data_IF_941640254134
#
_entry.id   IF_941640254134
#
_cell.length_a   1.000
_cell.length_b   1.000
_cell.length_c   1.000
_cell.angle_alpha   90.00
_cell.angle_beta   90.00
_cell.angle_gamma   90.00
#
_symmetry.space_group_name_H-M   'P 1'
#
loop_
_entity.id
_entity.type
_entity.pdbx_description
1 polymer ?
#
# COMPACT_ATOMS: atom_id res chain seq x y z
N UNK A 1 61.92 19.24 -37.65
CA UNK A 1 60.11 19.07 -37.59
C UNK A 1 60.37 18.03 -36.11
N UNK A 2 60.05 17.90 -35.23
CA UNK A 2 59.28 17.69 -34.29
C UNK A 2 58.18 17.37 -33.82
N UNK A 3 57.50 16.03 -34.02
CA UNK A 3 55.95 15.97 -33.62
C UNK A 3 55.95 15.47 -32.26
N UNK A 4 55.24 16.04 -30.94
CA UNK A 4 54.48 15.55 -29.99
C UNK A 4 53.50 15.17 -29.72
N UNK A 5 53.19 13.75 -29.56
CA UNK A 5 52.08 12.86 -29.49
C UNK A 5 51.27 13.53 -28.18
N UNK A 6 50.16 14.18 -28.54
CA UNK A 6 49.36 14.02 -27.79
C UNK A 6 48.43 12.97 -27.05
N UNK A 7 48.76 12.70 -25.68
CA UNK A 7 47.77 11.29 -25.27
C UNK A 7 46.31 11.80 -24.94
N UNK A 8 45.46 11.08 -25.38
CA UNK A 8 44.34 11.27 -25.15
C UNK A 8 43.73 10.48 -24.43
N UNK A 9 43.51 10.91 -22.88
CA UNK A 9 42.53 9.62 -21.52
C UNK A 9 41.58 9.60 -22.26
N UNK A 10 41.16 8.12 -22.23
CA UNK A 10 39.48 7.33 -22.73
C UNK A 10 38.76 8.00 -21.44
N UNK A 11 37.72 8.37 -21.36
CA UNK A 11 36.73 8.93 -20.96
C UNK A 11 36.03 7.59 -20.47
N UNK A 12 36.07 6.78 -19.48
CA UNK A 12 35.38 5.75 -18.88
C UNK A 12 33.26 6.31 -18.79
N UNK A 13 32.80 5.75 -20.35
CA UNK A 13 31.35 6.01 -19.51
C UNK A 13 30.82 5.73 -18.08
N UNK A 14 30.68 6.67 -17.58
CA UNK A 14 29.73 6.79 -16.30
C UNK A 14 28.65 5.94 -16.66
N UNK A 15 28.45 4.36 -16.05
CA UNK A 15 27.00 3.65 -16.33
C UNK A 15 26.36 4.33 -14.77
N UNK A 16 25.53 5.01 -14.93
CA UNK A 16 24.87 5.25 -13.89
C UNK A 16 23.49 4.59 -13.88
N UNK A 17 23.81 2.91 -12.86
CA UNK A 17 23.08 1.98 -12.75
C UNK A 17 21.81 2.93 -12.27
N UNK A 18 20.72 2.87 -12.85
CA UNK A 18 19.51 3.33 -12.46
C UNK A 18 19.09 1.77 -11.10
N UNK A 19 19.60 2.36 -10.36
CA UNK A 19 19.03 1.42 -8.97
C UNK A 19 17.75 1.04 -9.20
N UNK A 20 17.41 0.02 -9.60
CA UNK A 20 15.24 -0.24 -9.82
C UNK A 20 14.92 -0.05 -8.32
N UNK A 21 13.59 0.95 -8.48
CA UNK A 21 13.33 1.61 -6.91
C UNK A 21 13.47 0.26 -5.99
N UNK A 22 13.81 0.43 -4.40
CA UNK A 22 14.15 -0.14 -3.46
C UNK A 22 13.13 -0.81 -2.72
N UNK A 23 12.26 -1.66 -3.19
CA UNK A 23 11.29 -2.33 -3.09
C UNK A 23 9.85 -1.62 -3.05
N UNK A 24 8.64 -1.68 -1.97
CA UNK A 24 6.92 -1.36 -1.93
C UNK A 24 6.67 -0.92 -0.81
N UNK A 25 5.86 0.60 -1.01
CA UNK A 25 4.94 0.36 0.15
C UNK A 25 3.76 -0.20 -0.30
N UNK A 26 3.21 -1.51 0.89
CA UNK A 26 1.89 -1.82 0.46
C UNK A 26 0.95 -1.64 1.56
N UNK A 27 -0.15 -0.84 1.59
CA UNK A 27 -1.20 -0.37 2.30
C UNK A 27 -2.31 -1.35 1.88
N UNK A 28 -3.10 -2.07 2.91
CA UNK A 28 -4.49 -2.67 2.89
C UNK A 28 -5.44 -1.99 3.54
N UNK A 29 -6.34 -1.95 2.55
CA UNK A 29 -7.51 -1.31 3.29
C UNK A 29 -8.72 -2.33 3.27
N UNK A 30 -9.16 -2.99 4.11
CA UNK A 30 -9.84 -4.33 5.08
C UNK A 30 -11.62 -2.94 5.13
N UNK A 31 -12.50 -3.95 4.39
CA UNK A 31 -13.75 -3.77 4.68
C UNK A 31 -13.82 -4.44 5.97
N UNK A 32 -13.93 -3.61 7.72
CA UNK A 32 -14.45 -3.93 8.60
C UNK A 32 -15.49 -4.23 9.34
N UNK A 33 -16.79 -3.72 7.92
CA UNK A 33 -18.16 -3.34 8.68
C UNK A 33 -18.50 -4.48 9.17
N UNK A 34 -19.42 -4.59 9.52
CA UNK A 34 -20.80 -5.83 10.38
C UNK A 34 -21.07 -6.70 9.26
N UNK A 35 -21.33 -6.71 7.73
CA UNK A 35 -21.35 -7.21 6.64
C UNK A 35 -20.13 -8.28 6.78
N UNK A 36 -18.96 -7.89 6.99
CA UNK A 36 -18.06 -9.08 6.67
C UNK A 36 -17.39 -9.47 7.87
N UNK A 37 -17.93 -9.85 8.86
CA UNK A 37 -17.41 -10.11 9.69
C UNK A 37 -17.45 -11.70 10.01
N UNK A 38 -18.05 -12.59 9.28
CA UNK A 38 -17.99 -13.69 9.09
C UNK A 38 -16.87 -14.69 7.95
N UNK A 39 -16.82 -13.31 7.17
CA UNK A 39 -15.33 -13.47 5.73
C UNK A 39 -14.15 -13.11 6.70
N UNK A 40 -14.02 -12.04 7.49
CA UNK A 40 -13.05 -10.96 8.31
C UNK A 40 -11.86 -12.71 8.28
N UNK A 41 -11.59 -13.61 8.66
CA UNK A 41 -10.60 -14.67 8.83
C UNK A 41 -10.23 -14.87 7.51
N UNK A 42 -10.77 -14.82 6.36
CA UNK A 42 -10.64 -15.26 5.14
C UNK A 42 -9.19 -13.79 4.42
N UNK A 43 -9.81 -12.91 4.82
CA UNK A 43 -9.67 -11.61 4.69
C UNK A 43 -8.13 -11.43 4.87
N UNK A 44 -7.86 -11.99 6.46
CA UNK A 44 -6.96 -11.65 7.38
C UNK A 44 -5.86 -13.45 6.85
N UNK A 45 -6.51 -14.11 6.49
CA UNK A 45 -5.44 -15.09 5.89
C UNK A 45 -5.18 -14.68 4.38
N UNK A 46 -5.46 -13.69 4.01
CA UNK A 46 -5.07 -13.14 2.43
C UNK A 46 -4.00 -11.88 2.59
N UNK A 47 -3.86 -11.45 3.92
CA UNK A 47 -2.69 -10.35 4.36
C UNK A 47 -1.51 -11.00 4.21
N UNK A 48 -1.93 -12.32 5.09
CA UNK A 48 -0.80 -13.18 5.63
C UNK A 48 -0.55 -13.65 4.67
N UNK A 49 -0.88 -14.13 3.74
CA UNK A 49 -0.45 -14.64 2.37
C UNK A 49 0.39 -13.77 1.62
N UNK A 50 -0.42 -12.52 1.62
CA UNK A 50 -0.02 -11.68 0.68
C UNK A 50 1.79 -11.09 1.52
N UNK A 51 2.01 -10.94 2.50
CA UNK A 51 2.56 -10.56 3.33
C UNK A 51 4.16 -11.61 3.23
N UNK A 52 3.90 -12.80 2.91
CA UNK A 52 4.34 -13.64 3.56
C UNK A 52 5.46 -13.74 1.89
N UNK A 53 5.24 -12.95 0.99
CA UNK A 53 6.17 -12.53 -0.71
C UNK A 53 6.78 -11.53 -0.39
N UNK A 54 6.47 -10.53 0.21
CA UNK A 54 7.05 -9.44 0.48
C UNK A 54 8.52 -9.40 1.33
N UNK A 55 9.53 -8.51 1.02
CA UNK A 55 10.81 -8.66 1.48
C UNK A 55 10.86 -7.69 2.58
N UNK A 56 10.35 -7.71 3.75
CA UNK A 56 10.11 -6.98 4.92
C UNK A 56 11.22 -6.24 5.50
N UNK A 57 12.17 -7.44 6.09
CA UNK A 57 12.99 -7.92 6.56
C UNK A 57 14.74 -7.34 6.05
N UNK A 58 14.41 -6.92 5.01
CA UNK A 58 15.60 -6.12 3.89
C UNK A 58 14.69 -5.28 3.81
N UNK A 59 14.32 -4.47 4.30
CA UNK A 59 13.39 -2.71 4.40
C UNK A 59 13.25 -2.54 3.22
N UNK A 60 13.28 -3.52 1.85
CA UNK A 60 13.10 -3.19 0.87
C UNK A 60 11.14 -3.11 0.84
N UNK A 61 10.29 -3.77 1.54
CA UNK A 61 9.39 -3.81 1.78
C UNK A 61 8.54 -3.01 2.72
N UNK A 62 7.53 -2.11 2.60
CA UNK A 62 6.85 -1.85 4.46
C UNK A 62 5.37 -2.14 3.98
N UNK A 63 4.84 -2.41 4.82
CA UNK A 63 3.37 -2.85 5.15
C UNK A 63 2.34 -1.94 5.79
N UNK A 64 1.58 -1.59 5.41
CA UNK A 64 0.17 -0.65 6.72
C UNK A 64 -1.11 -1.82 6.16
N UNK A 65 -1.88 -1.81 7.65
CA UNK A 65 -3.03 -2.24 7.66
C UNK A 65 -3.99 -1.17 8.26
N UNK A 66 -5.25 -0.96 7.36
CA UNK A 66 -6.48 -0.11 8.24
C UNK A 66 -7.71 -1.09 7.78
N UNK A 67 -8.35 -0.78 9.00
CA UNK A 67 -9.59 -1.47 8.59
C UNK A 67 -10.88 -0.11 8.48
N UNK A 68 -11.97 0.00 7.78
CA UNK A 68 -12.87 0.40 7.92
C UNK A 68 -14.09 0.46 7.68
N UNK A 69 -15.00 1.08 8.18
CA UNK A 69 -16.11 1.13 8.12
C UNK A 69 -17.17 2.00 7.78
N UNK A 70 -17.79 3.01 8.74
CA UNK A 70 -18.25 4.26 8.82
C UNK A 70 -17.21 5.10 8.55
N UNK A 71 -15.82 4.67 9.95
CA UNK A 71 -14.34 6.06 9.89
C UNK A 71 -12.80 4.68 9.58
N UNK A 72 -12.41 5.06 9.18
CA UNK A 72 -11.15 4.13 9.15
C UNK A 72 -10.33 4.29 10.69
N UNK A 73 -10.43 3.10 10.66
CA UNK A 73 -8.99 2.93 11.91
C UNK A 73 -7.69 2.11 11.37
N UNK A 74 -6.82 2.75 11.30
CA UNK A 74 -4.96 1.87 11.10
C UNK A 74 -5.33 0.97 12.25
N UNK A 75 -4.49 0.31 11.97
CA UNK A 75 -4.25 -1.14 12.73
C UNK A 75 -2.57 -1.18 13.03
N UNK A 76 -1.68 -0.27 12.12
CA UNK A 76 -0.44 -0.22 11.86
C UNK A 76 0.00 0.50 10.69
N UNK A 77 0.65 1.50 10.64
CA UNK A 77 2.24 2.24 9.61
C UNK A 77 2.96 1.87 9.12
N UNK A 78 3.33 2.47 7.60
CA UNK A 78 3.82 1.34 7.01
C UNK A 78 5.60 1.27 7.97
N UNK A 79 5.59 2.63 8.86
CA UNK A 79 6.94 2.48 9.36
C UNK A 79 7.03 1.85 11.22
N UNK A 80 5.60 1.25 11.15
CA UNK A 80 5.11 0.90 12.28
C UNK A 80 6.18 -0.42 12.77
N UNK A 81 6.59 -1.55 11.87
CA UNK A 81 6.87 -2.53 12.18
C UNK A 81 8.36 -3.11 11.27
N UNK A 82 9.49 -3.31 11.48
CA UNK A 82 10.68 -3.44 10.53
C UNK A 82 10.61 -5.24 10.02
N UNK A 83 10.40 -5.92 10.66
CA UNK A 83 10.34 -7.38 10.19
C UNK A 83 8.87 -7.99 10.36
N UNK A 84 9.48 -9.25 9.07
CA UNK A 84 8.08 -9.91 8.71
C UNK A 84 7.58 -10.68 9.81
N UNK A 85 8.06 -10.96 10.31
CA UNK A 85 7.49 -11.32 12.03
C UNK A 85 6.72 -10.65 12.04
N UNK A 86 7.10 -9.87 12.81
CA UNK A 86 5.82 -8.66 13.68
C UNK A 86 4.97 -8.14 12.82
N UNK A 87 4.59 -8.06 11.25
CA UNK A 87 3.77 -7.29 10.44
C UNK A 87 3.15 -9.00 10.56
N UNK A 88 3.51 -10.38 10.16
CA UNK A 88 2.54 -11.33 10.44
C UNK A 88 1.73 -11.86 11.84
N UNK A 89 2.39 -11.61 13.23
CA UNK A 89 1.88 -11.35 14.29
C UNK A 89 0.96 -10.13 14.94
N UNK A 90 1.05 -9.56 13.98
CA UNK A 90 0.25 -8.37 14.20
C UNK A 90 -1.26 -8.65 13.34
N UNK A 91 -0.98 -8.74 12.58
CA UNK A 91 -1.79 -9.32 11.11
C UNK A 91 -3.25 -10.46 11.84
N UNK A 92 -2.38 -11.40 12.27
CA UNK A 92 -2.67 -13.02 12.44
C UNK A 92 -3.69 -12.22 14.07
N UNK A 93 -3.72 -11.31 15.03
CA UNK A 93 -4.04 -10.66 15.94
C UNK A 93 -4.94 -9.70 15.90
N UNK A 94 -5.38 -9.43 14.70
CA UNK A 94 -6.44 -8.35 13.81
C UNK A 94 -7.58 -8.88 14.65
N UNK A 95 -8.36 -8.14 15.35
CA UNK A 95 -9.84 -8.12 15.34
C UNK A 95 -10.82 -7.48 14.35
N UNK A 96 -11.82 -8.15 14.07
CA UNK A 96 -12.90 -7.36 12.75
C UNK A 96 -13.55 -6.00 13.59
N UNK A 97 -13.30 -4.95 13.31
CA UNK A 97 -13.93 -3.70 12.97
C UNK A 97 -15.18 -3.48 13.92
N UNK A 98 -16.03 -4.44 12.99
CA UNK A 98 -17.54 -4.21 13.14
C UNK A 98 -17.78 -2.26 12.71
N UNK A 99 -18.90 -1.80 12.40
CA UNK A 99 -19.80 -0.72 12.79
C UNK A 99 -20.16 -0.64 10.85
N UNK A 100 -21.09 0.55 10.85
CA UNK A 100 -21.55 0.64 9.80
C UNK A 100 -22.05 2.45 9.82
N UNK A 101 -22.00 2.74 8.20
CA UNK A 101 -22.50 2.27 6.51
C UNK A 101 -20.89 2.11 6.56
N UNK A 102 -20.87 1.42 5.03
CA UNK A 102 -19.27 1.61 4.26
C UNK A 102 -19.38 2.48 3.64
N UNK A 103 -17.84 3.57 4.10
CA UNK A 103 -17.66 4.69 3.30
C UNK A 103 -16.39 4.16 2.74
N UNK A 104 -16.62 4.00 1.54
CA UNK A 104 -14.84 3.48 0.97
C UNK A 104 -14.15 5.29 0.34
N UNK A 105 -14.85 6.00 0.24
CA UNK A 105 -14.49 6.99 -0.35
C UNK A 105 -13.72 8.35 0.42
N UNK A 106 -14.21 7.88 1.71
CA UNK A 106 -13.82 8.78 2.98
C UNK A 106 -12.45 7.65 3.08
N UNK A 107 -12.41 6.42 3.47
CA UNK A 107 -11.51 5.69 3.72
C UNK A 107 -10.24 6.12 2.63
N UNK A 108 -10.63 6.24 1.18
CA UNK A 108 -9.53 6.55 0.24
C UNK A 108 -9.27 7.97 0.69
N UNK A 109 -9.86 8.71 0.99
CA UNK A 109 -9.13 10.36 1.41
C UNK A 109 -8.53 10.01 2.66
N UNK A 110 -8.75 9.18 3.66
CA UNK A 110 -8.00 9.30 4.84
C UNK A 110 -6.66 8.80 4.71
N UNK A 111 -6.00 7.64 3.47
CA UNK A 111 -5.07 6.89 3.25
C UNK A 111 -4.12 7.61 2.61
N UNK A 112 -5.08 8.64 1.71
CA UNK A 112 -4.35 9.96 0.94
C UNK A 112 -3.46 10.69 1.92
N UNK A 113 -4.44 11.38 2.62
CA UNK A 113 -3.87 12.32 3.51
C UNK A 113 -2.83 11.91 4.67
N UNK A 114 -2.85 10.65 5.53
CA UNK A 114 -2.28 10.10 6.23
C UNK A 114 -1.90 9.00 6.37
N UNK A 115 -1.78 8.02 5.48
CA UNK A 115 -1.21 6.96 5.18
C UNK A 115 -0.17 7.23 4.41
N UNK A 116 -0.20 7.20 3.21
CA UNK A 116 0.26 7.60 1.87
C UNK A 116 1.49 8.99 1.94
N UNK A 117 1.86 9.43 3.30
CA UNK A 117 2.67 9.95 3.65
C UNK A 117 3.73 9.65 4.26
N UNK A 118 4.77 10.82 4.55
CA UNK A 118 6.48 10.75 5.18
C UNK A 118 6.00 10.31 6.07
N UNK A 119 5.36 11.03 6.92
CA UNK A 119 5.45 10.79 8.45
C UNK A 119 4.58 9.46 8.97
N UNK A 120 4.18 8.84 8.10
CA UNK A 120 3.01 7.31 8.43
C UNK A 120 4.55 6.61 7.58
N UNK A 121 6.17 6.76 6.93
CA UNK A 121 6.59 5.64 7.01
C UNK A 121 6.42 5.70 5.10
N UNK A 122 5.61 6.66 4.41
CA UNK A 122 5.73 6.05 2.83
C UNK A 122 6.71 7.06 2.55
N UNK A 123 7.70 6.42 1.05
CA UNK A 123 8.80 6.51 0.58
C UNK A 123 8.36 7.26 -0.54
N UNK A 124 6.82 7.64 -1.14
CA UNK A 124 7.11 7.94 -2.03
C UNK A 124 7.86 9.16 -2.50
N UNK A 125 8.26 10.23 -1.70
CA UNK A 125 8.55 11.09 -2.14
C UNK A 125 10.36 10.94 -2.60
N UNK A 126 10.48 9.80 -2.20
CA UNK A 126 12.00 8.94 -2.80
C UNK A 126 11.56 8.06 -4.26
N UNK A 127 10.67 8.27 -4.83
CA UNK A 127 10.37 7.38 -5.96
C UNK A 127 9.80 5.68 -5.29
N UNK A 128 9.55 5.53 -4.31
CA UNK A 128 9.39 4.04 -4.21
C UNK A 128 7.79 3.66 -4.49
N UNK A 129 7.55 2.76 -4.99
CA UNK A 129 6.30 2.52 -5.71
C UNK A 129 5.18 2.38 -4.57
N UNK A 130 3.92 2.68 -4.81
CA UNK A 130 2.97 2.88 -3.71
C UNK A 130 1.97 1.82 -3.84
N UNK A 131 1.35 0.55 -3.22
CA UNK A 131 0.51 -0.10 -3.69
C UNK A 131 -0.85 0.37 -2.56
N UNK A 132 -2.05 0.11 -3.19
CA UNK A 132 -3.21 -0.06 -2.36
C UNK A 132 -3.86 -1.42 -2.73
N UNK A 133 -4.36 -2.41 -1.66
CA UNK A 133 -4.77 -3.21 -1.62
C UNK A 133 -6.42 -3.20 -0.98
N UNK A 134 -7.66 -3.06 -1.84
CA UNK A 134 -8.78 -3.08 -0.94
C UNK A 134 -9.15 -4.25 -1.42
N UNK A 135 -9.86 -4.47 -0.21
CA UNK A 135 -11.18 -5.36 -0.22
C UNK A 135 -12.18 -5.31 0.60
N UNK A 136 -13.39 -5.11 -0.25
CA UNK A 136 -14.58 -4.74 0.16
C UNK A 136 -15.23 -5.55 0.01
N UNK A 137 -16.27 -5.76 0.90
CA UNK A 137 -17.47 -6.95 1.02
C UNK A 137 -18.60 -6.19 0.01
N UNK A 138 -18.78 -4.97 0.28
CA UNK A 138 -20.54 -4.24 -0.32
C UNK A 138 -19.80 -3.08 -0.97
N UNK A 139 -21.14 -2.64 -1.68
CA UNK A 139 -21.23 -1.51 -2.42
C UNK A 139 -20.94 -0.22 -1.00
N UNK A 140 -20.42 0.68 -1.42
CA UNK A 140 -20.02 2.39 -0.32
C UNK A 140 -21.47 3.06 -0.68
N UNK A 141 -21.61 3.30 0.73
CA UNK A 141 -22.31 4.58 0.99
C UNK A 141 -22.16 6.04 0.50
N UNK A 142 -20.86 6.23 0.21
CA UNK A 142 -20.61 7.53 -0.22
C UNK A 142 -19.78 7.31 -1.37
N UNK A 143 -19.21 8.50 -2.29
CA UNK A 143 -18.90 8.73 -3.66
C UNK A 143 -17.42 8.10 -3.98
N UNK A 144 -16.89 7.13 -4.30
CA UNK A 144 -15.75 6.69 -4.96
C UNK A 144 -14.43 7.29 -5.85
N UNK A 145 -15.57 8.37 -6.76
CA UNK A 145 -14.72 8.60 -7.76
C UNK A 145 -13.26 9.83 -7.71
N UNK A 146 -13.70 10.89 -6.97
CA UNK A 146 -12.46 11.93 -6.69
C UNK A 146 -11.68 11.13 -5.67
N UNK A 147 -11.59 10.32 -4.39
CA UNK A 147 -10.75 9.86 -3.72
C UNK A 147 -9.92 9.18 -4.35
N UNK A 148 -10.56 8.00 -5.30
CA UNK A 148 -10.05 7.09 -6.16
C UNK A 148 -8.68 7.98 -7.30
N UNK A 149 -9.79 8.91 -7.96
CA UNK A 149 -8.67 9.91 -8.65
C UNK A 149 -7.83 10.43 -7.76
N UNK A 150 -8.17 11.08 -6.67
CA UNK A 150 -6.67 11.52 -6.42
C UNK A 150 -5.41 11.03 -5.84
N UNK A 151 -5.96 8.95 -5.65
CA UNK A 151 -4.82 8.69 -5.08
C UNK A 151 -3.89 8.29 -6.48
N UNK A 152 -4.56 7.85 -7.59
CA UNK A 152 -4.16 7.80 -9.05
C UNK A 152 -3.47 8.72 -9.29
N UNK A 153 -3.89 9.94 -9.28
CA UNK A 153 -2.63 10.98 -9.49
C UNK A 153 -1.56 11.37 -8.22
N UNK A 154 -1.29 10.33 -7.02
CA UNK A 154 -0.59 10.96 -6.34
C UNK A 154 0.46 10.06 -6.62
N UNK A 155 0.03 8.52 -7.73
CA UNK A 155 1.13 7.30 -8.25
C UNK A 155 0.93 6.26 -7.58
N UNK A 156 -0.32 6.61 -6.26
CA UNK A 156 -0.73 4.82 -6.10
C UNK A 156 -1.25 4.00 -6.89
N UNK A 157 -0.73 3.08 -7.26
CA UNK A 157 -1.07 1.80 -7.65
C UNK A 157 -2.66 0.90 -6.82
N UNK A 158 -3.76 1.14 -7.35
CA UNK A 158 -4.84 0.08 -6.48
C UNK A 158 -5.29 -1.07 -7.42
N UNK A 159 -5.39 -1.95 -6.71
CA UNK A 159 -5.99 -3.33 -7.01
C UNK A 159 -7.24 -3.63 -6.03
N UNK A 160 -8.26 -3.59 -6.47
CA UNK A 160 -9.29 -3.35 -5.76
C UNK A 160 -9.41 -5.56 -5.66
N UNK A 161 -10.18 -5.36 -4.47
CA UNK A 161 -11.12 -7.10 -4.42
C UNK A 161 -12.54 -6.93 -3.67
N UNK A 162 -13.49 -7.38 -5.33
CA UNK A 162 -14.38 -7.41 -4.34
C UNK A 162 -15.38 -8.95 -4.01
N UNK A 163 -15.78 -9.00 -2.85
CA UNK A 163 -16.97 -10.11 -2.88
C UNK A 163 -17.82 -10.18 -3.16
N UNK A 164 -18.80 -10.91 -3.37
CA UNK A 164 -20.33 -11.61 -3.76
C UNK A 164 -20.95 -9.98 -3.75
N UNK A 165 -20.86 -9.38 -2.63
CA UNK A 165 -21.71 -8.41 -2.38
C UNK A 165 -20.91 -6.76 -2.86
N UNK A 166 -20.18 -6.39 -3.65
CA UNK A 166 -19.52 -5.33 -4.16
C UNK A 166 -19.84 -5.02 -5.24
N UNK A 167 -20.01 -3.94 -5.62
CA UNK A 167 -20.31 -3.61 -6.55
C UNK A 167 -19.16 -3.15 -7.99
N UNK A 168 -19.23 -4.27 -9.13
CA UNK A 168 -18.27 -3.99 -9.89
C UNK A 168 -18.09 -2.73 -10.21
N UNK A 169 -18.60 -1.78 -10.60
CA UNK A 169 -18.38 -0.13 -11.09
C UNK A 169 -17.20 0.40 -9.64
N UNK A 170 -17.27 -0.45 -8.73
CA UNK A 170 -16.08 0.57 -7.48
C UNK A 170 -14.82 -0.51 -7.26
N UNK A 171 -14.68 -1.62 -8.36
CA UNK A 171 -13.36 -2.67 -8.48
C UNK A 171 -13.02 -1.59 -9.42
#
# INVERSE_FOLDING_TARGET
MSTVPMRVTPLTPTVTVVRQPAGRDVVFLLDGSDATRSGFPAMRDFVQKQVDTLSVDDGKDRVSVVQYSSDPAVQFYLNTYTTKREVLDSVRGLRHKGGRPLNTGAALRYLRDNVFTASAGSRRPSGVPQVLILITGGRSFDSIDEPASALKQLGVLTIAIGTRGSDPREL
#
